data_IF_040007785210
#
_entry.id   IF_040007785210
#
_cell.length_a   1.000
_cell.length_b   1.000
_cell.length_c   1.000
_cell.angle_alpha   90.00
_cell.angle_beta   90.00
_cell.angle_gamma   90.00
#
_symmetry.space_group_name_H-M   'P 1'
#
loop_
_entity.id
_entity.type
_entity.pdbx_description
1 polymer ?
#
# COMPACT_ATOMS: atom_id res chain seq x y z
N UNK A 1 -45.54 3.77 -21.49
CA UNK A 1 -45.60 4.14 -20.41
C UNK A 1 -43.99 5.47 -20.34
N UNK A 2 -44.51 6.21 -20.20
CA UNK A 2 -43.61 7.55 -20.07
C UNK A 2 -43.89 8.41 -18.96
N UNK A 3 -42.61 8.18 -18.59
CA UNK A 3 -42.02 9.22 -16.76
C UNK A 3 -42.02 10.18 -17.33
N UNK A 4 -42.62 11.51 -17.18
CA UNK A 4 -42.43 12.99 -17.05
C UNK A 4 -41.81 13.25 -15.80
N UNK A 5 -40.66 13.91 -15.84
CA UNK A 5 -39.88 14.41 -14.80
C UNK A 5 -40.33 15.98 -14.41
N UNK A 6 -41.28 16.27 -13.76
CA UNK A 6 -40.71 17.49 -13.44
C UNK A 6 -40.08 18.42 -11.89
N UNK A 7 -38.85 19.19 -12.51
CA UNK A 7 -38.37 19.91 -11.20
C UNK A 7 -39.19 20.74 -10.88
N UNK A 8 -38.95 20.96 -9.49
CA UNK A 8 -39.05 22.05 -8.51
C UNK A 8 -38.32 22.93 -7.85
N UNK A 9 -38.28 24.24 -8.77
CA UNK A 9 -37.88 24.91 -8.11
C UNK A 9 -38.19 25.76 -7.24
N UNK A 10 -37.79 26.13 -5.98
CA UNK A 10 -38.46 26.92 -5.26
C UNK A 10 -37.22 28.24 -4.82
N UNK A 11 -37.51 29.21 -5.30
CA UNK A 11 -36.74 30.77 -4.98
C UNK A 11 -37.18 31.16 -3.79
N UNK A 12 -36.42 31.13 -2.19
CA UNK A 12 -37.26 32.06 -1.48
C UNK A 12 -35.74 33.21 -1.00
N UNK A 13 -35.92 34.16 -1.30
CA UNK A 13 -35.41 35.69 -1.42
C UNK A 13 -35.58 36.25 -0.35
N UNK A 14 -34.78 36.33 0.73
CA UNK A 14 -34.90 37.54 1.25
C UNK A 14 -35.91 37.72 2.71
N UNK A 15 -35.40 37.93 4.04
CA UNK A 15 -34.62 39.87 3.87
C UNK A 15 -34.10 39.67 5.26
N UNK A 16 -32.92 40.37 5.44
CA UNK A 16 -32.33 41.27 6.41
C UNK A 16 -32.54 42.09 7.57
N UNK A 17 -32.03 41.84 8.96
CA UNK A 17 -32.42 42.68 9.75
C UNK A 17 -33.80 42.58 10.62
N UNK A 18 -34.13 42.67 11.75
CA UNK A 18 -34.96 43.08 13.18
C UNK A 18 -34.02 42.47 14.60
N UNK A 19 -32.93 43.71 14.81
CA UNK A 19 -32.43 43.93 16.11
C UNK A 19 -33.93 44.44 17.04
N UNK A 20 -33.43 44.04 18.16
CA UNK A 20 -33.88 44.49 19.51
C UNK A 20 -33.70 43.53 20.63
N UNK A 21 -32.23 43.59 21.69
CA UNK A 21 -32.63 44.24 23.15
C UNK A 21 -33.66 42.93 23.85
N UNK A 22 -33.39 42.25 24.98
CA UNK A 22 -32.50 43.22 26.18
C UNK A 22 -31.98 41.86 26.89
N UNK A 23 -30.66 42.43 27.23
CA UNK A 23 -29.73 41.59 27.93
C UNK A 23 -30.39 41.40 29.36
N UNK A 24 -30.03 40.16 29.98
CA UNK A 24 -29.52 40.11 31.41
C UNK A 24 -28.99 38.59 31.25
N UNK A 25 -27.90 37.82 31.94
CA UNK A 25 -27.33 36.90 32.20
C UNK A 25 -26.48 35.77 31.17
N UNK A 26 -26.21 36.42 29.46
CA UNK A 26 -25.48 35.14 29.28
C UNK A 26 -24.40 34.76 29.62
N UNK A 27 -23.90 34.15 31.00
CA UNK A 27 -22.91 32.93 31.20
C UNK A 27 -21.88 33.10 29.63
N UNK A 28 -20.81 33.48 29.52
CA UNK A 28 -19.69 33.75 28.99
C UNK A 28 -19.24 32.48 29.08
N UNK A 29 -19.16 31.64 27.86
CA UNK A 29 -17.84 31.11 26.98
C UNK A 29 -18.07 31.43 25.63
N UNK A 30 -17.22 32.44 25.28
CA UNK A 30 -16.80 33.32 24.32
C UNK A 30 -16.00 31.95 23.56
N UNK A 31 -16.28 31.71 22.23
CA UNK A 31 -15.39 31.38 21.15
C UNK A 31 -14.10 31.57 21.69
N UNK A 32 -13.23 30.09 21.12
CA UNK A 32 -12.09 30.30 21.18
C UNK A 32 -11.21 29.71 20.81
N UNK A 33 -12.15 28.29 20.08
CA UNK A 33 -11.36 27.00 19.14
C UNK A 33 -11.50 27.81 17.10
N UNK A 34 -11.73 28.54 16.83
CA UNK A 34 -11.80 28.78 15.64
C UNK A 34 -10.61 29.27 15.09
N UNK A 35 -9.44 29.22 16.25
CA UNK A 35 -8.17 29.73 15.10
C UNK A 35 -6.91 28.70 14.81
N UNK A 36 -7.24 27.47 14.80
CA UNK A 36 -5.87 26.57 14.62
C UNK A 36 -6.16 25.57 13.11
N UNK A 37 -6.77 25.42 12.34
CA UNK A 37 -6.66 24.74 11.44
C UNK A 37 -6.16 24.68 10.28
N UNK A 38 -5.29 26.40 9.50
CA UNK A 38 -4.91 26.95 8.31
C UNK A 38 -3.29 26.71 8.13
N UNK A 39 -2.81 25.75 8.64
CA UNK A 39 -1.23 25.40 8.51
C UNK A 39 -1.47 24.39 8.83
N UNK A 40 -2.02 22.98 8.35
CA UNK A 40 -1.14 21.63 7.98
C UNK A 40 -0.87 21.66 6.59
N UNK A 41 0.30 21.95 5.86
CA UNK A 41 0.88 21.51 5.17
C UNK A 41 0.47 20.15 4.55
N UNK A 42 -0.37 20.15 3.27
CA UNK A 42 -0.24 18.77 3.24
C UNK A 42 0.67 17.61 3.16
N UNK A 43 0.91 17.10 4.16
CA UNK A 43 2.00 15.63 4.04
C UNK A 43 2.15 15.44 2.97
N UNK A 44 3.41 15.10 2.30
CA UNK A 44 3.59 13.62 1.22
C UNK A 44 3.42 13.05 1.59
N UNK A 45 1.80 12.17 1.34
CA UNK A 45 1.37 10.83 1.35
C UNK A 45 2.70 10.00 0.81
N UNK A 46 2.97 10.68 0.06
CA UNK A 46 4.44 9.21 -0.61
C UNK A 46 5.59 9.02 0.45
N UNK A 47 6.00 10.06 1.46
CA UNK A 47 6.92 10.20 2.71
C UNK A 47 6.22 9.53 3.76
N UNK A 48 5.05 9.60 4.14
CA UNK A 48 4.35 9.00 5.10
C UNK A 48 3.77 7.57 4.85
N UNK A 49 4.13 6.77 3.60
CA UNK A 49 3.50 5.41 3.26
C UNK A 49 4.23 4.59 3.92
N UNK A 50 3.90 3.57 5.01
CA UNK A 50 4.93 2.98 5.83
C UNK A 50 4.84 1.51 4.50
N UNK A 51 5.77 0.80 4.98
CA UNK A 51 6.56 -0.26 4.30
C UNK A 51 5.12 -1.36 4.35
N UNK A 52 4.60 -1.81 5.06
CA UNK A 52 3.21 -2.61 5.76
C UNK A 52 2.32 -1.30 4.35
N UNK A 53 1.84 -0.46 4.43
CA UNK A 53 0.73 -0.08 3.55
C UNK A 53 1.33 0.30 2.46
N UNK A 54 2.27 -0.02 1.94
CA UNK A 54 3.10 -0.01 0.26
C UNK A 54 2.76 -1.49 0.10
N UNK A 55 3.08 -2.26 0.55
CA UNK A 55 2.72 -3.61 0.62
C UNK A 55 1.46 -4.38 0.41
N UNK A 56 0.62 -3.25 1.19
CA UNK A 56 -1.41 -3.51 0.91
C UNK A 56 -1.22 -2.63 -0.63
N UNK A 57 -0.89 -1.68 -1.27
CA UNK A 57 -1.12 -1.31 -2.37
C UNK A 57 -0.53 -2.07 -3.17
N UNK A 58 0.51 -3.10 -2.78
CA UNK A 58 1.15 -3.99 -4.16
C UNK A 58 0.03 -5.10 -4.25
N UNK A 59 -1.03 -5.50 -3.41
CA UNK A 59 -1.65 -6.57 -3.19
C UNK A 59 -2.59 -5.66 -4.15
N UNK A 60 -3.39 -4.75 -4.00
CA UNK A 60 -4.38 -4.08 -4.70
C UNK A 60 -3.91 -4.04 -6.28
N UNK A 61 -2.82 -3.98 -6.07
CA UNK A 61 -2.01 -4.09 -7.39
C UNK A 61 -2.52 -5.12 -7.93
N UNK A 62 -1.64 -5.94 -7.58
CA UNK A 62 -1.84 -7.55 -7.41
C UNK A 62 -3.48 -8.01 -8.24
N UNK A 63 -4.44 -7.45 -7.28
CA UNK A 63 -5.65 -8.03 -7.27
C UNK A 63 -6.51 -7.08 -8.93
N UNK A 64 -6.05 -5.47 -9.38
CA UNK A 64 -6.35 -5.12 -10.45
C UNK A 64 -5.65 -5.26 -11.79
N UNK A 65 -4.66 -6.41 -11.54
CA UNK A 65 -3.76 -7.25 -12.79
C UNK A 65 -2.65 -6.00 -13.34
N UNK A 66 -2.43 -5.32 -12.72
CA UNK A 66 -1.42 -4.53 -12.53
C UNK A 66 -0.05 -4.69 -12.39
N UNK A 67 0.58 -6.24 -12.50
CA UNK A 67 1.70 -6.56 -11.91
C UNK A 67 2.90 -6.08 -12.37
N UNK A 68 2.80 -4.67 -13.22
CA UNK A 68 4.01 -3.45 -13.30
C UNK A 68 4.02 -3.12 -11.71
N UNK A 69 3.35 -2.24 -11.24
CA UNK A 69 2.72 -1.55 -10.12
C UNK A 69 3.04 -2.56 -8.78
N UNK A 70 2.41 -3.60 -9.09
CA UNK A 70 2.83 -5.04 -7.79
C UNK A 70 4.23 -4.82 -7.71
N UNK A 71 4.91 -5.25 -8.59
CA UNK A 71 6.59 -5.65 -8.55
C UNK A 71 7.04 -4.25 -7.52
N UNK A 72 6.71 -2.90 -8.32
CA UNK A 72 7.82 -2.12 -7.99
C UNK A 72 7.39 -1.80 -6.69
N UNK A 73 6.67 -1.95 -6.15
CA UNK A 73 5.59 -1.44 -4.55
C UNK A 73 5.91 -2.60 -3.85
N UNK A 74 5.70 -4.02 -4.13
CA UNK A 74 6.90 -5.09 -3.44
C UNK A 74 8.33 -4.73 -3.54
N UNK A 75 8.90 -4.07 -4.32
CA UNK A 75 10.24 -4.14 -4.35
C UNK A 75 10.93 -3.06 -3.06
N UNK A 76 9.75 -1.96 -3.51
CA UNK A 76 10.15 -0.48 -2.47
C UNK A 76 9.75 -0.98 -0.89
N UNK A 77 8.55 -2.02 -0.45
CA UNK A 77 7.80 -2.08 0.41
C UNK A 77 9.43 -3.44 1.66
N UNK A 78 10.03 -4.39 0.52
CA UNK A 78 10.61 -4.84 0.68
C UNK A 78 12.27 -4.42 0.83
N UNK A 79 12.56 -3.15 0.33
CA UNK A 79 13.95 -2.44 0.72
C UNK A 79 13.91 -1.72 2.05
N UNK A 80 12.54 -1.53 2.64
CA UNK A 80 12.17 -0.89 3.49
C UNK A 80 12.32 -1.79 5.15
N UNK A 81 11.86 -2.82 4.77
CA UNK A 81 12.26 -4.14 5.65
C UNK A 81 11.34 -4.81 5.80
N UNK A 82 9.68 -4.87 4.88
CA UNK A 82 8.46 -5.53 5.36
C UNK A 82 9.14 -6.83 5.13
N UNK A 83 8.83 -7.77 5.94
CA UNK A 83 8.79 -8.98 6.13
C UNK A 83 7.98 -10.06 5.36
N UNK A 84 6.40 -9.14 5.11
CA UNK A 84 5.61 -10.30 3.88
C UNK A 84 6.23 -9.79 2.61
N UNK A 85 6.76 -8.44 2.10
CA UNK A 85 6.68 -7.61 0.75
C UNK A 85 8.35 -8.82 0.33
N UNK A 86 8.86 -8.89 1.27
CA UNK A 86 9.96 -9.81 0.85
C UNK A 86 10.33 -11.00 0.72
N UNK A 87 9.25 -11.60 1.79
CA UNK A 87 8.41 -12.94 1.29
C UNK A 87 8.08 -13.51 0.01
N UNK A 88 6.73 -12.61 -0.14
CA UNK A 88 6.07 -12.30 -1.44
C UNK A 88 6.56 -12.23 -2.38
N UNK A 89 7.53 -10.98 -2.56
CA UNK A 89 8.29 -10.98 -4.01
C UNK A 89 9.50 -12.10 -3.95
N UNK A 90 9.96 -12.76 -3.38
CA UNK A 90 11.01 -14.19 -3.26
C UNK A 90 10.25 -15.07 -3.64
N UNK A 91 8.74 -14.97 -3.88
CA UNK A 91 7.74 -16.37 -4.05
C UNK A 91 7.26 -15.68 -5.52
N UNK A 92 7.03 -14.17 -5.95
CA UNK A 92 6.77 -14.40 -7.10
C UNK A 92 8.10 -14.59 -7.84
N UNK A 93 9.66 -14.02 -7.59
CA UNK A 93 10.83 -14.08 -8.56
C UNK A 93 10.96 -15.70 -8.63
N UNK A 94 10.01 -16.71 -8.24
CA UNK A 94 10.30 -17.90 -8.20
C UNK A 94 9.50 -18.75 -9.02
N UNK A 95 8.27 -18.46 -9.12
CA UNK A 95 6.85 -18.96 -9.08
C UNK A 95 6.06 -18.01 -10.36
N UNK A 96 6.75 -16.54 -10.22
CA UNK A 96 5.94 -16.01 -11.05
C UNK A 96 5.94 -15.46 -12.69
N UNK A 97 6.62 -16.43 -13.42
CA UNK A 97 6.41 -16.61 -14.65
C UNK A 97 5.24 -17.51 -15.14
N UNK A 98 4.94 -18.63 -14.11
CA UNK A 98 3.95 -19.37 -13.99
C UNK A 98 2.31 -18.76 -13.90
N UNK A 99 2.47 -17.37 -13.36
CA UNK A 99 1.20 -16.99 -12.66
C UNK A 99 0.94 -16.08 -13.24
N UNK A 100 1.91 -14.86 -13.56
CA UNK A 100 1.99 -13.85 -14.37
C UNK A 100 2.49 -13.54 -15.63
N UNK A 101 2.74 -14.97 -16.55
CA UNK A 101 3.29 -14.84 -17.64
C UNK A 101 4.74 -13.94 -17.73
N UNK A 102 5.01 -13.29 -18.98
CA UNK A 102 5.86 -12.24 -18.99
C UNK A 102 6.34 -11.35 -18.13
N UNK A 103 5.39 -10.68 -17.67
CA UNK A 103 5.07 -10.02 -16.73
C UNK A 103 6.39 -9.71 -15.55
N UNK A 104 6.85 -10.63 -15.46
CA UNK A 104 7.48 -11.62 -14.18
C UNK A 104 8.38 -12.34 -14.68
N UNK A 105 9.52 -12.05 -14.64
CA UNK A 105 11.06 -12.77 -14.55
C UNK A 105 11.18 -14.16 -13.54
N UNK A 106 11.52 -14.97 -13.30
CA UNK A 106 12.10 -15.28 -12.32
C UNK A 106 13.85 -15.12 -12.44
N UNK A 107 13.61 -14.59 -11.00
CA UNK A 107 15.33 -15.05 -10.43
C UNK A 107 15.54 -15.23 -8.92
N UNK A 108 15.87 -16.72 -9.31
CA UNK A 108 16.28 -17.15 -7.50
C UNK A 108 16.72 -16.81 -6.85
N UNK A 109 18.37 -16.13 -7.17
CA UNK A 109 19.44 -15.29 -6.20
C UNK A 109 18.71 -13.83 -5.63
N UNK A 110 18.18 -13.25 -6.37
CA UNK A 110 17.38 -12.03 -5.77
C UNK A 110 16.24 -12.65 -4.86
N UNK A 111 15.48 -13.84 -4.98
CA UNK A 111 14.13 -14.77 -4.26
C UNK A 111 15.03 -15.28 -3.35
N UNK A 112 16.52 -16.05 -3.31
CA UNK A 112 17.08 -16.17 -1.87
C UNK A 112 17.32 -15.12 -1.28
N UNK A 113 17.84 -13.89 -1.97
CA UNK A 113 18.24 -12.98 -1.11
C UNK A 113 17.03 -12.03 -0.02
N UNK A 114 15.81 -11.94 -0.59
CA UNK A 114 14.81 -11.38 0.02
C UNK A 114 14.06 -12.40 0.95
N UNK A 115 14.32 -13.87 0.62
CA UNK A 115 13.65 -14.50 1.97
C UNK A 115 14.58 -14.86 2.80
N UNK A 116 16.32 -14.54 3.08
CA UNK A 116 17.08 -14.78 4.06
C UNK A 116 16.82 -12.97 5.15
N UNK A 117 16.36 -12.11 4.11
CA UNK A 117 16.02 -10.90 4.98
C UNK A 117 14.44 -11.35 5.69
N UNK A 118 13.62 -11.65 4.77
CA UNK A 118 12.32 -12.16 5.69
C UNK A 118 12.40 -12.99 6.83
N UNK A 119 13.22 -14.09 6.57
CA UNK A 119 13.90 -14.96 7.76
C UNK A 119 14.55 -13.99 8.89
N UNK A 120 15.27 -13.33 8.68
CA UNK A 120 15.96 -12.38 10.08
C UNK A 120 15.64 -11.47 10.48
N UNK A 121 14.26 -11.71 10.25
CA UNK A 121 12.95 -10.65 10.60
C UNK A 121 11.71 -11.75 11.15
N UNK A 122 12.09 -12.81 11.25
CA UNK A 122 11.31 -13.92 11.77
C UNK A 122 9.67 -14.19 10.91
N UNK A 123 9.80 -13.74 10.09
CA UNK A 123 9.16 -14.50 8.83
C UNK A 123 8.91 -16.39 8.76
N UNK A 124 8.16 -16.82 9.63
CA UNK A 124 8.44 -18.70 9.46
C UNK A 124 8.03 -19.01 7.49
N UNK A 125 7.21 -18.22 6.88
CA UNK A 125 6.84 -18.87 5.33
C UNK A 125 8.08 -18.49 4.78
N UNK A 126 8.94 -17.74 4.86
CA UNK A 126 10.34 -17.58 4.24
C UNK A 126 11.06 -18.57 4.70
N UNK A 127 10.99 -18.58 5.99
CA UNK A 127 11.99 -20.19 6.34
C UNK A 127 11.47 -21.50 5.88
N UNK A 128 10.40 -21.70 5.76
CA UNK A 128 9.85 -22.46 5.26
C UNK A 128 10.23 -22.86 3.31
N UNK A 129 10.05 -21.38 3.00
CA UNK A 129 10.61 -21.63 1.64
C UNK A 129 11.57 -21.62 1.72
N UNK A 130 12.67 -21.05 2.18
CA UNK A 130 14.51 -21.52 2.26
C UNK A 130 14.54 -22.37 2.24
N UNK A 131 14.20 -23.30 3.71
CA UNK A 131 14.36 -24.61 3.93
C UNK A 131 14.41 -25.96 2.77
N UNK A 132 13.06 -25.11 1.99
CA UNK A 132 12.74 -26.43 0.97
C UNK A 132 13.73 -25.94 -0.51
N UNK A 133 14.40 -24.94 -0.15
CA UNK A 133 15.28 -24.20 -1.67
C UNK A 133 16.43 -25.02 -1.78
N UNK A 134 16.36 -25.03 0.02
CA UNK A 134 18.23 -25.55 0.60
C UNK A 134 17.93 -26.87 -0.23
N UNK A 135 17.09 -27.37 0.53
CA UNK A 135 16.80 -28.86 -0.13
C UNK A 135 16.84 -29.66 -1.24
N UNK A 136 16.29 -28.57 -2.20
CA UNK A 136 16.67 -28.81 -3.46
C UNK A 136 17.90 -28.50 -4.21
N UNK A 137 18.72 -27.56 -3.22
CA UNK A 137 20.49 -27.36 -4.29
C UNK A 137 21.14 -28.37 -5.13
N UNK A 138 21.01 -29.49 -4.10
CA UNK A 138 21.49 -30.83 -5.19
C UNK A 138 21.45 -31.64 -6.22
N UNK A 139 19.45 -31.17 -6.61
CA UNK A 139 19.01 -31.76 -7.67
C UNK A 139 19.27 -30.81 -8.82
N UNK A 140 19.48 -31.87 -10.20
CA UNK A 140 19.93 -31.45 -11.22
C UNK A 140 19.82 -29.77 -11.91
N UNK A 141 18.68 -29.14 -11.39
CA UNK A 141 17.40 -28.16 -11.43
C UNK A 141 17.73 -27.12 -10.60
N UNK A 142 18.47 -27.46 -9.17
CA UNK A 142 18.94 -26.75 -8.29
C UNK A 142 19.97 -26.36 -8.51
N UNK A 143 21.19 -26.86 -9.11
CA UNK A 143 22.48 -26.40 -9.21
C UNK A 143 22.91 -25.56 -10.20
N UNK A 144 22.47 -25.01 -11.24
CA UNK A 144 22.53 -24.09 -11.49
C UNK A 144 22.14 -22.48 -11.93
N UNK A 145 21.26 -22.62 -10.72
CA UNK A 145 19.96 -21.39 -10.55
C UNK A 145 20.86 -20.13 -9.80
N UNK A 146 21.84 -20.04 -9.38
CA UNK A 146 22.45 -18.98 -8.89
C UNK A 146 23.85 -18.99 -8.81
N UNK A 147 24.40 -18.97 -9.87
CA UNK A 147 26.02 -18.66 -10.35
C UNK A 147 26.67 -17.23 -10.57
N UNK A 148 25.86 -16.26 -9.96
CA UNK A 148 26.06 -14.79 -9.70
C UNK A 148 25.32 -14.60 -8.41
N UNK A 149 25.86 -13.39 -7.51
CA UNK A 149 25.68 -12.80 -6.91
C UNK A 149 24.26 -11.83 -7.71
N UNK A 150 23.33 -11.69 -6.62
CA UNK A 150 22.31 -10.58 -6.96
C UNK A 150 23.14 -9.18 -6.65
N UNK A 151 22.75 -8.25 -7.33
CA UNK A 151 23.48 -6.93 -7.33
C UNK A 151 22.80 -5.93 -7.03
N UNK A 152 21.57 -5.98 -6.29
CA UNK A 152 20.72 -4.78 -5.27
C UNK A 152 19.78 -3.76 -6.68
#
# INVERSE_FOLDING_TARGET
MRFEFRPIATPIATPIAALARHARHGLFIAAALSGALAQAAPLPLDMATTSEQRFQLALEAQTAGDYASMLALLRQAARDGEPQAQETLAWILLAGPTLYGTAVKADRCEAVHWLRQAVAKGNQTAKNQLDFLNRLRNAPSGKMACTSEWEG
#
